data_IF_631915407317
#
_entry.id   IF_631915407317
#
_cell.length_a   1.000
_cell.length_b   1.000
_cell.length_c   1.000
_cell.angle_alpha   90.00
_cell.angle_beta   90.00
_cell.angle_gamma   90.00
#
_symmetry.space_group_name_H-M   'P 1'
#
loop_
_entity.id
_entity.type
_entity.pdbx_description
1 polymer ?
#
# COMPACT_ATOMS: atom_id res chain seq x y z
N UNK A 1 -2.62 24.01 -3.39
CA UNK A 1 -1.74 25.10 -2.73
C UNK A 1 -1.66 24.78 -0.99
N UNK A 2 -0.72 25.18 -0.60
CA UNK A 2 -1.12 25.25 1.21
C UNK A 2 -0.08 26.75 1.22
N UNK A 3 -0.44 27.18 2.76
CA UNK A 3 0.52 28.44 3.06
C UNK A 3 1.93 28.14 2.79
N UNK A 4 2.51 26.87 2.83
CA UNK A 4 3.78 26.94 3.07
C UNK A 4 4.86 26.56 1.43
N UNK A 5 4.08 25.83 0.53
CA UNK A 5 4.36 25.86 -0.63
C UNK A 5 3.11 25.13 -1.56
N UNK A 6 3.93 24.24 -3.03
CA UNK A 6 2.93 24.13 -4.10
C UNK A 6 3.47 22.45 -3.77
N UNK A 7 2.55 21.34 -3.30
CA UNK A 7 2.84 19.95 -3.45
C UNK A 7 1.40 19.02 -4.18
N UNK A 8 2.84 18.92 -5.44
CA UNK A 8 2.26 18.33 -6.60
C UNK A 8 1.68 16.77 -6.08
N UNK A 9 0.51 16.60 -6.71
CA UNK A 9 0.28 15.33 -6.41
C UNK A 9 0.49 14.14 -7.82
N UNK A 10 1.09 13.26 -7.75
CA UNK A 10 1.98 12.51 -8.62
C UNK A 10 1.50 11.20 -9.07
N UNK A 11 1.01 10.87 -10.15
CA UNK A 11 0.47 9.79 -11.12
C UNK A 11 1.32 9.05 -11.96
N UNK A 12 2.24 8.10 -11.68
CA UNK A 12 3.06 7.46 -12.94
C UNK A 12 2.41 6.08 -13.38
N UNK A 13 1.82 5.67 -15.01
CA UNK A 13 1.67 4.73 -15.31
C UNK A 13 2.61 3.98 -16.50
N UNK A 14 3.09 2.91 -15.87
CA UNK A 14 3.98 2.08 -16.52
C UNK A 14 3.54 0.76 -17.54
N UNK A 15 3.71 0.68 -18.01
CA UNK A 15 3.01 -0.66 -19.35
C UNK A 15 1.54 -0.36 -19.86
N UNK A 16 1.40 0.98 -20.29
CA UNK A 16 0.48 1.23 -20.47
C UNK A 16 -0.49 0.51 -21.54
N UNK A 17 -1.40 -0.10 -21.43
CA UNK A 17 -2.81 -0.85 -22.42
C UNK A 17 -2.58 -2.26 -22.38
N UNK A 18 -2.06 -2.93 -21.28
CA UNK A 18 -1.40 -4.17 -20.58
C UNK A 18 -2.90 -4.70 -20.24
N UNK A 19 -3.09 -5.85 -19.94
CA UNK A 19 -3.75 -6.27 -19.84
C UNK A 19 -4.24 -6.95 -17.81
N UNK A 20 -3.33 -6.55 -17.15
CA UNK A 20 -3.09 -6.61 -15.83
C UNK A 20 -2.83 -5.66 -15.45
N UNK A 21 -4.12 -5.04 -13.96
CA UNK A 21 -3.53 -3.46 -13.74
C UNK A 21 -3.18 -4.04 -12.11
N UNK A 22 -2.39 -3.52 -11.95
CA UNK A 22 -1.96 -3.34 -10.31
C UNK A 22 -1.44 -1.58 -9.96
N UNK A 23 -2.01 -1.17 -8.80
CA UNK A 23 -2.11 0.20 -8.04
C UNK A 23 -0.87 0.01 -7.29
N UNK A 24 0.37 0.79 -6.94
CA UNK A 24 1.27 0.44 -5.81
C UNK A 24 0.93 2.10 -5.24
N UNK A 25 1.05 2.19 -4.08
CA UNK A 25 1.14 3.49 -3.49
C UNK A 25 1.97 2.94 -1.97
N UNK A 26 1.88 4.60 -1.97
CA UNK A 26 3.18 5.18 -0.81
C UNK A 26 2.81 6.96 -0.38
N UNK A 27 3.35 6.76 1.22
CA UNK A 27 2.95 7.94 1.60
C UNK A 27 1.71 9.00 1.90
N UNK A 28 0.71 7.56 2.17
CA UNK A 28 -0.62 8.51 2.63
C UNK A 28 -0.26 9.27 4.01
N UNK A 29 0.32 8.39 5.02
CA UNK A 29 1.06 8.97 5.86
C UNK A 29 2.36 9.41 5.74
N UNK A 30 2.62 10.98 6.19
CA UNK A 30 3.91 12.09 6.17
C UNK A 30 5.00 11.11 6.92
N UNK A 31 4.95 10.45 7.68
CA UNK A 31 6.03 10.21 8.98
C UNK A 31 6.33 8.74 8.78
N UNK A 32 5.90 8.00 7.35
CA UNK A 32 5.81 6.63 6.63
C UNK A 32 6.71 6.78 5.82
N UNK A 33 8.20 6.98 5.64
CA UNK A 33 8.69 7.52 4.57
C UNK A 33 9.20 5.89 3.98
N UNK A 34 9.21 4.84 4.25
CA UNK A 34 9.68 3.99 3.71
C UNK A 34 8.88 3.20 2.25
N UNK A 35 7.45 3.58 2.45
CA UNK A 35 6.89 3.34 0.89
C UNK A 35 7.17 4.67 -0.07
N UNK A 36 7.21 5.54 0.05
CA UNK A 36 7.86 6.85 -0.68
C UNK A 36 9.16 6.14 -1.39
N UNK A 37 10.00 5.53 -0.52
CA UNK A 37 11.11 5.53 -0.33
C UNK A 37 11.47 4.05 -1.54
N UNK A 38 10.76 3.30 -0.99
CA UNK A 38 10.70 1.89 -1.98
C UNK A 38 9.91 2.23 -3.61
N UNK A 39 9.08 2.82 -3.59
CA UNK A 39 8.81 3.21 -4.84
C UNK A 39 9.80 4.09 -5.77
N UNK A 40 10.45 4.62 -5.53
CA UNK A 40 11.29 5.60 -6.01
C UNK A 40 12.63 4.39 -6.47
N UNK A 41 12.86 3.74 -5.42
CA UNK A 41 14.03 2.69 -5.93
C UNK A 41 13.27 1.86 -6.75
N UNK A 42 12.29 1.36 -6.76
CA UNK A 42 11.77 0.44 -7.92
C UNK A 42 11.43 0.66 -9.25
N UNK A 43 11.50 2.61 -9.38
CA UNK A 43 12.43 3.28 -11.01
C UNK A 43 13.78 3.42 -11.09
N UNK A 44 14.19 3.55 -10.13
CA UNK A 44 15.73 3.84 -10.27
C UNK A 44 16.01 2.37 -10.50
N UNK A 45 15.81 1.46 -9.89
CA UNK A 45 16.56 -0.19 -10.09
C UNK A 45 15.99 -0.07 -11.36
N UNK A 46 14.91 0.21 -11.81
CA UNK A 46 14.22 -0.36 -13.16
C UNK A 46 13.69 -1.85 -12.91
N UNK A 47 12.44 -2.03 -11.79
CA UNK A 47 12.78 -3.33 -11.42
C UNK A 47 11.19 -3.72 -12.28
N UNK A 48 10.58 -2.31 -12.70
CA UNK A 48 9.38 -2.30 -13.60
C UNK A 48 9.47 -2.84 -14.97
N UNK A 49 10.53 -2.96 -15.41
CA UNK A 49 10.80 -3.91 -16.56
C UNK A 49 10.70 -5.06 -16.31
N UNK A 50 10.35 -5.61 -15.45
CA UNK A 50 10.21 -7.40 -15.33
C UNK A 50 9.06 -7.60 -15.62
N UNK A 51 7.49 -6.41 -15.75
CA UNK A 51 6.73 -6.76 -15.93
C UNK A 51 6.02 -6.33 -16.98
N UNK A 52 6.72 -5.79 -17.70
CA UNK A 52 6.42 -4.51 -18.89
C UNK A 52 5.21 -5.05 -20.47
N UNK A 53 5.69 -6.97 -19.96
CA UNK A 53 4.96 -7.54 -20.98
C UNK A 53 3.26 -7.93 -20.69
N UNK A 54 2.92 -7.86 -19.84
CA UNK A 54 1.87 -8.14 -18.97
C UNK A 54 1.03 -6.84 -17.78
N UNK A 55 1.82 -6.12 -17.05
CA UNK A 55 1.31 -5.19 -16.29
C UNK A 55 1.09 -3.96 -16.80
N UNK A 56 -0.03 -3.21 -16.67
CA UNK A 56 -0.12 -1.81 -16.73
C UNK A 56 0.02 -1.42 -14.82
N UNK A 57 1.16 -0.95 -15.11
CA UNK A 57 1.11 -0.56 -13.45
C UNK A 57 0.91 1.32 -12.41
N UNK A 58 0.35 1.27 -12.35
CA UNK A 58 -0.35 2.71 -11.60
C UNK A 58 0.62 3.43 -10.80
N UNK A 59 1.06 4.21 -10.35
CA UNK A 59 2.44 4.33 -8.86
C UNK A 59 1.53 5.58 -8.29
N UNK A 60 1.48 5.82 -7.13
CA UNK A 60 1.41 6.61 -5.91
C UNK A 60 2.18 6.89 -5.56
N UNK A 61 3.64 7.83 -5.67
CA UNK A 61 4.97 7.33 -4.87
C UNK A 61 4.72 8.35 -3.64
N UNK A 62 3.56 9.29 -3.48
CA UNK A 62 3.81 9.77 -2.55
C UNK A 62 2.19 10.65 -2.09
N UNK A 63 1.18 10.05 -1.80
CA UNK A 63 -0.02 10.88 -1.31
C UNK A 63 -0.01 12.15 -0.74
N UNK A 64 0.62 11.97 0.46
CA UNK A 64 0.64 12.99 1.07
C UNK A 64 2.58 13.94 1.49
N UNK A 65 2.31 14.99 0.20
CA UNK A 65 3.70 15.21 0.07
C UNK A 65 4.08 16.36 1.01
N UNK A 66 2.74 17.09 1.44
CA UNK A 66 3.35 18.08 2.88
C UNK A 66 3.74 17.25 4.06
N UNK A 67 2.95 16.26 4.16
CA UNK A 67 3.35 15.34 5.52
C UNK A 67 4.90 15.05 5.55
N UNK A 68 4.76 14.40 4.39
CA UNK A 68 6.51 13.36 3.93
C UNK A 68 7.11 14.76 3.95
N UNK A 69 7.53 15.85 3.80
CA UNK A 69 8.67 16.87 4.05
C UNK A 69 9.04 17.50 5.18
N UNK A 70 7.44 17.32 6.22
CA UNK A 70 7.77 17.44 7.79
C UNK A 70 7.58 16.61 8.33
N UNK A 71 7.77 15.36 8.04
CA UNK A 71 7.64 14.11 8.87
C UNK A 71 6.40 14.01 9.63
N UNK A 72 5.59 13.99 9.31
CA UNK A 72 3.84 14.36 10.01
C UNK A 72 3.24 13.37 9.57
N UNK A 73 2.39 12.49 10.17
CA UNK A 73 1.45 11.48 10.08
C UNK A 73 0.35 12.28 8.75
N UNK A 74 0.09 13.41 9.29
CA UNK A 74 -1.64 14.22 8.81
C UNK A 74 -1.07 15.28 7.57
N UNK A 75 -2.01 15.65 6.89
CA UNK A 75 -1.73 16.28 5.71
C UNK A 75 -1.69 17.96 6.48
N UNK A 76 -1.27 19.06 5.35
CA UNK A 76 -1.38 20.51 5.79
C UNK A 76 -2.63 20.65 6.53
N UNK A 77 -3.79 20.34 6.45
CA UNK A 77 -5.11 20.73 7.41
C UNK A 77 -5.32 19.63 8.60
N UNK A 78 -4.09 18.94 9.29
CA UNK A 78 -4.49 18.72 10.54
C UNK A 78 -5.06 16.98 10.30
N UNK A 79 -5.30 16.25 8.83
CA UNK A 79 -6.04 15.25 8.95
C UNK A 79 -5.42 13.93 8.46
N UNK A 80 -5.58 13.21 9.30
CA UNK A 80 -5.28 11.72 8.91
C UNK A 80 -6.09 11.25 7.53
N UNK A 81 -5.33 11.23 6.37
CA UNK A 81 -6.52 11.09 5.04
C UNK A 81 -6.50 9.75 4.66
N UNK A 82 -6.13 8.84 5.83
CA UNK A 82 -6.39 7.53 5.40
C UNK A 82 -7.65 6.98 6.62
N UNK A 83 -8.33 7.81 6.94
CA UNK A 83 -10.06 7.73 7.86
C UNK A 83 -10.96 8.67 6.58
N UNK A 84 -10.38 8.95 5.87
CA UNK A 84 -11.23 10.11 5.07
C UNK A 84 -12.09 8.82 3.26
N UNK A 85 -11.79 8.58 3.11
CA UNK A 85 -11.97 7.60 1.99
C UNK A 85 -13.65 7.18 1.34
N UNK A 86 -14.64 7.32 2.75
CA UNK A 86 -15.64 7.52 3.16
C UNK A 86 -16.47 8.92 2.90
N UNK A 87 -15.68 9.80 2.98
CA UNK A 87 -16.05 11.44 3.40
C UNK A 87 -16.55 11.97 2.21
N UNK A 88 -18.07 12.63 2.19
CA UNK A 88 -18.95 13.34 1.02
C UNK A 88 -17.75 14.33 0.47
N UNK A 89 -16.79 15.13 1.09
CA UNK A 89 -15.73 16.01 1.22
C UNK A 89 -14.61 16.39 1.56
N UNK A 90 -14.01 15.40 0.73
CA UNK A 90 -12.71 15.07 1.71
C UNK A 90 -11.82 15.77 0.92
N UNK A 91 -10.08 15.76 1.42
CA UNK A 91 -8.99 16.51 1.11
C UNK A 91 -9.19 15.98 -0.59
N UNK A 92 -7.85 17.20 -1.49
CA UNK A 92 -7.70 17.01 -2.31
C UNK A 92 -7.18 15.79 -3.20
N UNK A 93 -6.13 15.34 -1.42
CA UNK A 93 -5.24 14.41 -1.41
C UNK A 93 -6.01 12.87 -1.73
N UNK A 94 -7.18 13.11 -1.32
CA UNK A 94 -8.17 11.58 -1.05
C UNK A 94 -9.02 12.10 -2.24
N UNK A 95 -9.81 12.95 -2.54
CA UNK A 95 -10.23 13.21 -4.53
C UNK A 95 -9.15 12.77 -5.35
N UNK A 96 -8.08 12.94 -5.51
CA UNK A 96 -6.85 12.54 -6.58
C UNK A 96 -6.76 10.86 -6.49
N UNK A 97 -6.30 10.27 -4.93
CA UNK A 97 -6.36 8.95 -4.57
C UNK A 97 -7.45 7.94 -5.63
N UNK A 98 -8.85 8.45 -4.89
CA UNK A 98 -9.88 8.23 -5.20
C UNK A 98 -10.40 8.33 -6.91
N UNK A 99 -10.39 9.02 -8.04
CA UNK A 99 -9.67 9.17 -9.05
C UNK A 99 -8.92 8.18 -9.75
N UNK A 100 -8.09 8.00 -9.25
CA UNK A 100 -7.15 6.76 -9.78
C UNK A 100 -7.72 5.40 -9.74
N UNK A 101 -8.52 5.37 -7.98
CA UNK A 101 -9.24 4.05 -8.02
C UNK A 101 -10.38 3.65 -8.75
N UNK A 102 -10.84 4.44 -8.78
CA UNK A 102 -12.24 4.14 -9.79
C UNK A 102 -12.04 3.60 -10.56
N UNK A 103 -10.92 3.06 -11.44
CA UNK A 103 -10.59 2.31 -12.45
C UNK A 103 -10.78 0.92 -12.41
N UNK A 104 -10.79 0.15 -11.13
CA UNK A 104 -10.22 -0.97 -10.74
C UNK A 104 -9.23 -1.69 -11.15
N UNK A 105 -8.72 -2.51 -10.36
CA UNK A 105 -7.58 -2.92 -10.58
C UNK A 105 -7.63 -4.75 -9.84
N UNK A 106 -6.35 -5.26 -10.59
CA UNK A 106 -6.72 -6.45 -10.19
C UNK A 106 -6.17 -6.69 -8.81
N UNK A 107 -4.56 -5.89 -8.16
CA UNK A 107 -3.80 -6.02 -7.36
C UNK A 107 -3.90 -4.77 -6.54
N UNK A 108 -4.04 -4.19 -5.82
CA UNK A 108 -3.50 -2.42 -4.99
C UNK A 108 -2.74 -3.34 -3.87
N UNK A 109 -1.49 -2.51 -3.79
CA UNK A 109 -0.68 -3.05 -3.09
C UNK A 109 -0.62 -1.06 -2.02
N UNK A 110 -0.57 -1.34 -0.75
CA UNK A 110 -0.37 0.10 -0.14
C UNK A 110 0.88 -0.50 0.30
N UNK A 111 2.03 0.59 0.52
CA UNK A 111 3.44 0.91 1.37
C UNK A 111 3.02 1.41 2.77
N UNK A 112 2.96 1.33 3.71
CA UNK A 112 2.73 1.54 5.32
C UNK A 112 3.80 1.30 6.10
N UNK A 113 4.00 1.73 7.50
CA UNK A 113 5.04 1.66 8.56
C UNK A 113 4.23 1.57 9.46
N UNK A 114 4.75 0.83 10.57
CA UNK A 114 4.34 0.74 11.53
C UNK A 114 4.94 1.18 13.19
N UNK A 115 4.79 2.06 14.03
CA UNK A 115 5.63 2.30 14.69
C UNK A 115 5.56 1.28 16.33
N UNK A 116 4.26 0.99 16.49
CA UNK A 116 4.21 -0.48 17.42
C UNK A 116 4.60 -1.95 17.14
N UNK A 117 4.71 -2.34 15.98
CA UNK A 117 5.11 -3.31 15.92
C UNK A 117 6.94 -3.74 15.59
N UNK A 118 7.42 -4.66 15.68
CA UNK A 118 9.11 -5.23 15.52
C UNK A 118 8.86 -5.95 14.52
N UNK A 119 8.10 -6.71 13.88
CA UNK A 119 7.98 -6.89 12.83
C UNK A 119 6.90 -7.03 11.55
N UNK A 120 7.74 -7.56 10.83
CA UNK A 120 6.32 -6.63 9.26
C UNK A 120 4.97 -7.64 9.39
N UNK A 121 4.04 -7.28 9.05
CA UNK A 121 3.02 -7.70 8.87
C UNK A 121 2.57 -7.33 7.54
N UNK A 122 1.31 -7.98 7.23
CA UNK A 122 0.10 -7.58 6.38
C UNK A 122 -1.13 -7.66 6.40
N UNK A 123 -2.26 -6.50 6.03
CA UNK A 123 -3.44 -6.64 5.80
C UNK A 123 -3.56 -7.33 4.32
N UNK A 124 -4.57 -8.52 4.58
CA UNK A 124 -4.94 -9.00 2.45
C UNK A 124 -6.78 -9.32 2.41
N UNK A 125 -7.22 -8.36 1.72
CA UNK A 125 -8.65 -8.50 1.46
C UNK A 125 -8.54 -9.12 0.07
N UNK A 126 -9.01 -9.92 -0.06
CA UNK A 126 -9.18 -10.59 -1.68
C UNK A 126 -10.50 -10.84 -2.11
N UNK A 127 -10.87 -11.18 -3.73
CA UNK A 127 -12.32 -11.83 -3.70
C UNK A 127 -12.33 -13.42 -3.71
N UNK A 128 -10.64 -13.30 -4.78
CA UNK A 128 -11.14 -14.94 -4.94
C UNK A 128 -10.04 -16.01 -4.21
N UNK A 129 -10.49 -17.07 -4.24
CA UNK A 129 -9.81 -18.06 -2.84
C UNK A 129 -8.26 -18.23 -3.60
N UNK A 130 -7.96 -18.26 -4.59
CA UNK A 130 -6.85 -18.81 -5.55
C UNK A 130 -5.66 -17.99 -5.09
N UNK A 131 -5.89 -16.93 -4.63
CA UNK A 131 -5.28 -15.92 -3.59
C UNK A 131 -4.74 -15.89 -2.38
N UNK A 132 -5.20 -16.81 -1.55
CA UNK A 132 -5.66 -16.49 0.01
C UNK A 132 -4.15 -16.75 0.26
N UNK A 133 -3.11 -17.74 0.00
CA UNK A 133 -1.85 -17.62 0.22
C UNK A 133 -0.76 -16.52 -0.34
N UNK A 134 -1.38 -15.57 -1.12
CA UNK A 134 -0.13 -14.56 -1.30
C UNK A 134 0.53 -13.82 0.07
N UNK A 135 -0.56 -13.72 1.04
CA UNK A 135 0.41 -12.51 2.19
C UNK A 135 1.00 -13.63 2.68
N UNK A 136 0.87 -14.61 2.99
CA UNK A 136 1.62 -15.91 3.74
C UNK A 136 3.25 -16.10 2.95
N UNK A 137 3.07 -16.00 1.53
CA UNK A 137 4.07 -16.15 0.40
C UNK A 137 5.43 -14.92 0.61
N UNK A 138 4.54 -13.72 0.24
CA UNK A 138 5.33 -12.38 1.10
C UNK A 138 5.87 -12.73 2.05
N UNK A 139 5.43 -13.34 3.31
CA UNK A 139 5.66 -13.09 4.25
C UNK A 139 7.16 -14.02 4.27
N UNK A 140 6.69 -15.15 3.96
CA UNK A 140 8.08 -16.25 3.96
C UNK A 140 9.34 -15.79 3.10
N UNK A 141 8.85 -14.95 1.81
CA UNK A 141 9.87 -14.19 1.19
C UNK A 141 11.02 -13.37 2.33
N UNK A 142 10.71 -12.20 3.35
CA UNK A 142 11.25 -11.56 4.28
C UNK A 142 11.83 -12.61 5.22
N UNK A 143 11.88 -13.79 5.42
CA UNK A 143 12.57 -14.75 6.36
C UNK A 143 14.50 -14.20 6.14
N UNK A 144 15.11 -13.83 7.00
CA UNK A 144 16.11 -13.12 7.17
C UNK A 144 16.45 -12.22 6.30
N UNK A 145 15.50 -11.37 5.77
CA UNK A 145 15.15 -9.94 5.58
C UNK A 145 14.76 -9.06 7.08
N UNK A 146 13.90 -9.03 7.48
CA UNK A 146 12.93 -8.64 8.34
C UNK A 146 12.37 -9.44 8.82
N UNK A 147 12.59 -9.57 10.75
CA UNK A 147 11.54 -10.31 11.11
C UNK A 147 9.60 -10.33 10.82
N UNK A 148 9.40 -11.31 11.28
CA UNK A 148 7.55 -11.02 10.51
C UNK A 148 7.19 -11.15 12.32
N UNK A 149 5.87 -10.58 12.51
CA UNK A 149 5.48 -10.18 13.77
C UNK A 149 4.54 -11.36 13.75
N UNK A 150 4.95 -12.33 14.90
CA UNK A 150 4.03 -13.65 14.55
C UNK A 150 2.67 -13.79 15.89
N UNK A 151 2.45 -12.64 15.99
CA UNK A 151 1.16 -12.65 17.14
C UNK A 151 0.06 -12.31 16.34
N UNK A 152 -0.73 -13.32 17.29
CA UNK A 152 -2.18 -13.68 17.45
C UNK A 152 -3.01 -12.81 17.18
N UNK A 153 -2.81 -11.94 17.58
CA UNK A 153 -3.50 -9.98 17.88
C UNK A 153 -2.69 -9.25 17.32
N UNK A 154 -2.58 -8.55 15.93
CA UNK A 154 -2.05 -7.26 15.46
C UNK A 154 -2.90 -6.52 15.02
N UNK A 155 -2.60 -4.60 15.76
CA UNK A 155 -3.83 -3.39 15.78
C UNK A 155 -4.91 -4.05 16.11
N UNK A 156 -5.40 -4.81 16.93
CA UNK A 156 -6.65 -5.28 17.84
C UNK A 156 -7.00 -6.51 16.62
N UNK A 157 -6.31 -6.75 15.49
CA UNK A 157 -6.97 -8.09 14.96
C UNK A 157 -6.46 -8.98 14.89
N UNK A 158 -7.46 -9.92 14.52
CA UNK A 158 -6.79 -11.47 14.65
C UNK A 158 -5.59 -11.60 13.64
N UNK A 159 -4.56 -12.22 13.47
CA UNK A 159 -3.80 -12.40 12.88
C UNK A 159 -3.15 -14.24 12.38
N UNK A 160 -3.28 -14.19 12.05
CA UNK A 160 -2.39 -15.34 11.43
C UNK A 160 -0.92 -15.46 10.53
N UNK A 161 -0.04 -15.77 11.41
CA UNK A 161 1.59 -15.42 10.86
C UNK A 161 1.93 -14.15 10.26
N UNK A 162 0.97 -13.39 10.34
CA UNK A 162 1.44 -12.09 10.32
C UNK A 162 0.67 -12.15 9.59
N UNK A 163 -0.18 -12.57 8.71
CA UNK A 163 -0.98 -11.80 8.35
C UNK A 163 -2.45 -11.85 8.42
N UNK A 164 -3.73 -10.65 8.65
CA UNK A 164 -4.52 -9.79 8.79
C UNK A 164 -5.33 -10.04 7.31
N UNK A 165 -6.05 -11.23 7.59
CA UNK A 165 -7.23 -11.44 6.89
C UNK A 165 -8.86 -11.16 7.52
N UNK A 166 -8.99 -9.77 6.45
CA UNK A 166 -10.26 -9.24 7.26
C UNK A 166 -11.27 -9.34 6.08
N UNK A 167 -12.74 -10.12 7.00
CA UNK A 167 -13.78 -10.16 6.64
C UNK A 167 -14.50 -8.86 7.06
N UNK A 168 -14.43 -7.93 6.10
CA UNK A 168 -14.82 -6.69 6.46
C UNK A 168 -16.05 -6.46 5.63
N UNK A 169 -17.17 -6.36 7.12
CA UNK A 169 -18.30 -5.50 6.75
C UNK A 169 -18.48 -4.19 6.80
N UNK A 170 -18.30 -3.87 5.76
CA UNK A 170 -18.13 -2.42 5.22
C UNK A 170 -18.77 -1.34 5.13
N UNK A 171 -20.03 -2.26 5.85
CA UNK A 171 -21.72 -1.16 6.02
C UNK A 171 -21.80 -1.21 7.64
N UNK A 172 -20.58 -1.60 8.20
CA UNK A 172 -20.95 -0.76 9.94
C UNK A 172 -19.47 -0.17 10.09
N UNK A 173 -18.74 0.21 9.10
CA UNK A 173 -17.18 1.59 9.43
C UNK A 173 -17.60 2.36 8.83
N UNK A 174 -17.67 3.58 10.00
CA UNK A 174 -17.96 4.66 10.20
C UNK A 174 -17.06 5.79 9.31
N UNK A 175 -15.65 5.25 8.75
CA UNK A 175 -14.61 5.79 8.00
C UNK A 175 -14.30 4.53 7.45
N UNK A 176 -13.36 5.26 6.06
CA UNK A 176 -13.23 4.00 5.35
C UNK A 176 -10.93 4.33 5.23
N UNK A 177 -10.39 3.46 5.33
CA UNK A 177 -8.94 3.86 4.69
C UNK A 177 -8.81 3.43 2.83
N UNK A 178 -8.11 3.74 2.33
CA UNK A 178 -7.89 3.87 1.28
C UNK A 178 -7.67 1.74 0.26
N UNK A 179 -7.53 1.02 1.37
CA UNK A 179 -7.63 -0.50 0.93
C UNK A 179 -8.91 -0.59 0.69
N UNK A 180 -10.00 -0.25 1.71
CA UNK A 180 -11.30 -0.52 1.84
C UNK A 180 -12.08 0.40 0.97
N UNK A 181 -11.50 1.26 0.16
CA UNK A 181 -12.19 2.33 -1.30
C UNK A 181 -11.64 1.43 -1.81
N UNK A 182 -10.82 0.90 -2.37
CA UNK A 182 -10.37 0.23 -3.40
C UNK A 182 -10.70 -1.03 -3.31
N UNK A 183 -10.79 -1.93 -2.63
CA UNK A 183 -12.01 -2.62 -2.69
C UNK A 183 -13.26 -2.81 -3.08
N UNK A 184 -13.47 -1.94 -2.27
CA UNK A 184 -15.06 -2.03 -2.88
C UNK A 184 -15.58 -1.26 -3.99
N UNK A 185 -14.18 -0.59 -4.78
CA UNK A 185 -14.36 -0.30 -6.12
C UNK A 185 -13.80 -0.89 -7.18
N UNK A 186 -14.02 -2.54 -6.91
CA UNK A 186 -13.71 -3.05 -7.94
C UNK A 186 -11.88 -3.57 -8.34
N UNK A 187 -11.19 -3.54 -6.72
CA UNK A 187 -9.99 -3.84 -6.81
C UNK A 187 -9.98 -5.22 -6.68
N UNK A 188 -9.86 -6.33 -6.90
CA UNK A 188 -9.67 -7.67 -6.71
C UNK A 188 -8.94 -8.22 -5.26
N UNK A 189 -7.82 -7.66 -4.96
CA UNK A 189 -7.16 -8.19 -4.17
C UNK A 189 -6.21 -7.00 -3.92
N UNK A 190 -6.63 -6.50 -2.60
CA UNK A 190 -6.03 -5.46 -1.25
C UNK A 190 -4.73 -5.80 -0.25
N UNK A 191 -3.62 -5.55 -0.56
CA UNK A 191 -2.49 -5.92 0.25
C UNK A 191 -1.81 -4.17 0.98
N UNK A 192 -2.48 -4.53 2.08
CA UNK A 192 -1.35 -3.41 3.20
C UNK A 192 -0.04 -3.78 3.79
N UNK A 193 0.98 -3.37 3.08
CA UNK A 193 2.10 -3.99 3.47
C UNK A 193 2.57 -3.12 4.71
N UNK A 194 2.69 -3.76 5.85
CA UNK A 194 3.50 -2.86 7.93
C UNK A 194 4.91 -3.19 7.54
N UNK A 195 5.71 -2.19 7.15
CA UNK A 195 6.93 -2.60 7.92
C UNK A 195 7.36 -2.10 9.56
N UNK A 196 8.00 -2.71 10.25
CA UNK A 196 8.31 -2.22 11.47
C UNK A 196 9.67 -0.56 11.18
N UNK A 197 8.60 0.29 11.77
CA UNK A 197 9.42 1.37 12.20
C UNK A 197 11.10 1.35 12.60
N UNK A 198 10.49 0.55 13.80
CA UNK A 198 12.10 0.09 14.30
C UNK A 198 13.23 0.12 13.95
N UNK A 199 13.21 -0.55 13.30
CA UNK A 199 14.63 -0.58 11.76
C UNK A 199 14.83 0.78 11.06
N UNK A 200 16.49 0.57 10.50
CA UNK A 200 17.09 1.49 9.93
C UNK A 200 16.11 1.32 8.37
N UNK A 201 15.55 2.74 7.73
CA UNK A 201 15.19 3.01 6.68
C UNK A 201 15.47 2.12 5.32
N UNK A 202 16.50 2.22 5.14
CA UNK A 202 17.35 1.20 3.93
C UNK A 202 16.74 -0.52 4.56
N UNK A 203 16.84 -0.93 5.47
CA UNK A 203 15.96 -1.89 5.94
C UNK A 203 14.28 -2.23 5.28
N UNK A 204 13.63 -1.37 5.47
CA UNK A 204 13.00 -1.39 5.37
C UNK A 204 11.96 -1.01 4.29
N UNK A 205 12.95 -0.25 3.51
CA UNK A 205 12.43 -0.15 1.90
C UNK A 205 12.89 -1.38 0.86
N UNK A 206 13.92 -2.21 1.47
CA UNK A 206 14.41 -3.30 1.25
C UNK A 206 13.49 -4.41 1.12
N UNK A 207 12.93 -4.43 2.31
CA UNK A 207 12.13 -5.42 2.87
C UNK A 207 10.63 -5.08 1.59
N UNK A 208 9.84 -3.98 1.83
CA UNK A 208 9.17 -3.53 1.29
C UNK A 208 9.17 -3.92 -0.40
N UNK A 209 10.57 -3.26 -0.89
CA UNK A 209 10.64 -3.88 -2.36
C UNK A 209 10.70 -5.41 -2.52
N UNK A 210 11.32 -6.30 -1.78
CA UNK A 210 10.77 -7.45 -1.50
C UNK A 210 10.11 -8.14 -1.87
N UNK A 211 8.82 -7.46 -0.91
CA UNK A 211 7.41 -7.83 -0.71
C UNK A 211 6.33 -7.49 -1.98
N UNK A 212 6.75 -6.21 -2.32
CA UNK A 212 6.28 -5.69 -3.29
C UNK A 212 6.55 -6.38 -4.83
N UNK A 213 7.56 -6.80 -5.27
CA UNK A 213 8.25 -7.77 -6.27
C UNK A 213 7.64 -9.35 -6.51
N UNK A 214 7.05 -10.04 -5.25
CA UNK A 214 6.62 -11.38 -4.49
C UNK A 214 5.28 -10.54 -4.84
N UNK A 215 4.81 -9.71 -4.28
CA UNK A 215 3.31 -9.95 -4.44
C UNK A 215 2.55 -9.97 -6.22
N UNK A 216 3.64 -9.12 -6.61
CA UNK A 216 3.08 -9.13 -8.63
C UNK A 216 3.56 -10.21 -8.80
N UNK A 217 4.87 -11.04 -8.74
CA UNK A 217 4.71 -12.40 -9.09
C UNK A 217 3.91 -13.26 -8.93
N UNK A 218 3.66 -13.37 -7.52
CA UNK A 218 2.49 -14.29 -7.43
C UNK A 218 1.68 -14.36 -7.99
N UNK A 219 0.95 -13.01 -7.97
CA UNK A 219 -0.72 -12.91 -8.46
C UNK A 219 -0.57 -13.60 -10.02
N UNK A 220 0.56 -13.02 -10.52
CA UNK A 220 0.50 -13.77 -12.30
C UNK A 220 0.56 -14.23 -12.51
N UNK A 221 1.53 -15.72 -11.22
CA UNK A 221 1.30 -16.45 -11.77
C UNK A 221 -0.16 -17.82 -10.78
N UNK A 222 -0.94 -16.87 -10.28
CA UNK A 222 -2.72 -17.41 -10.20
C UNK A 222 -3.13 -17.05 -10.96
N UNK A 223 -2.79 -16.17 -12.11
CA UNK A 223 -3.93 -15.44 -12.76
C UNK A 223 -4.31 -16.54 -13.88
#
# INVERSE_FOLDING_TARGET
KTSNGIYPLIKIVIGKDNPHRALISGGIHGDEPGGVETIVKFLEERRYLNYLDEWEITLLPCINPFGYEFGIRENHQGKDLNRLFKEDLPPLEVIFAQSVINKGFEISIELHEDYDSNGYYLYQNGIEKKHDGIGLNILNSLKGVMPINLDEEIDGSKAERGVIGKELDVSTMDWWPMALYSFSNNTKMCLTLEAPSCYELKKRVNAHLLALTTALNQFQESS
#
